data_IF_743130829023
#
_entry.id   IF_743130829023
#
_cell.length_a   1.000
_cell.length_b   1.000
_cell.length_c   1.000
_cell.angle_alpha   90.00
_cell.angle_beta   90.00
_cell.angle_gamma   90.00
#
_symmetry.space_group_name_H-M   'P 1'
#
loop_
_entity.id
_entity.type
_entity.pdbx_description
1 polymer ?
#
# COMPACT_ATOMS: atom_id res chain seq x y z
N UNK A 1 -4.76 20.65 -7.37
CA UNK A 1 -5.81 19.45 -7.21
C UNK A 1 -5.87 18.52 -5.87
N UNK A 2 -6.84 18.60 -5.88
CA UNK A 2 -7.27 18.36 -4.00
C UNK A 2 -7.22 16.82 -3.67
N UNK A 3 -6.07 15.60 -3.27
CA UNK A 3 -5.76 14.24 -3.55
C UNK A 3 -6.20 14.54 -2.17
N UNK A 4 -6.61 14.61 -1.10
CA UNK A 4 -7.09 14.52 0.23
C UNK A 4 -8.17 13.17 0.02
N UNK A 5 -9.10 13.08 -0.62
CA UNK A 5 -10.02 12.21 -0.84
C UNK A 5 -9.27 10.70 -0.94
N UNK A 6 -8.40 10.77 -1.69
CA UNK A 6 -7.42 9.48 -1.85
C UNK A 6 -6.92 8.62 0.11
N UNK A 7 -6.71 9.49 0.78
CA UNK A 7 -6.93 9.37 2.13
C UNK A 7 -8.22 8.98 3.43
N UNK A 8 -8.85 9.36 2.09
CA UNK A 8 -10.46 9.32 3.34
C UNK A 8 -11.28 8.09 2.64
N UNK A 9 -10.91 7.24 1.49
CA UNK A 9 -11.13 5.48 1.00
C UNK A 9 -10.72 4.69 0.77
N UNK A 10 -10.95 3.70 1.46
CA UNK A 10 -9.80 2.19 1.31
C UNK A 10 -9.75 1.39 -0.08
N UNK A 11 -8.31 0.90 0.03
CA UNK A 11 -7.75 0.38 -1.02
C UNK A 11 -9.00 -0.44 -2.03
N UNK A 12 -9.56 -1.14 -1.85
CA UNK A 12 -10.90 -1.31 -2.74
C UNK A 12 -11.18 -0.21 -3.48
N UNK A 13 -11.97 0.56 -2.71
CA UNK A 13 -12.51 1.55 -3.39
C UNK A 13 -11.33 2.73 -4.52
N UNK A 14 -10.13 2.17 -4.12
CA UNK A 14 -9.50 3.35 -4.94
C UNK A 14 -9.26 2.42 -6.61
N UNK A 15 -9.24 0.91 -6.17
CA UNK A 15 -9.05 -0.34 -7.51
C UNK A 15 -10.39 -0.45 -8.02
N UNK A 16 -11.79 0.02 -7.73
CA UNK A 16 -13.01 0.24 -8.36
C UNK A 16 -12.85 1.44 -8.98
N UNK A 17 -12.40 2.36 -8.53
CA UNK A 17 -12.37 3.70 -9.20
C UNK A 17 -11.03 3.49 -10.68
N UNK A 18 -10.09 2.80 -10.32
CA UNK A 18 -9.07 2.60 -11.66
C UNK A 18 -10.20 1.67 -12.78
N UNK A 19 -10.88 1.01 -12.42
CA UNK A 19 -11.24 0.19 -13.37
C UNK A 19 -12.00 1.02 -14.09
N UNK A 20 -12.66 2.16 -13.53
CA UNK A 20 -13.68 3.47 -14.44
C UNK A 20 -12.85 4.06 -15.06
N UNK A 21 -11.34 4.44 -14.77
CA UNK A 21 -10.09 4.88 -15.69
C UNK A 21 -9.87 4.04 -16.45
N UNK A 22 -10.19 2.77 -16.25
CA UNK A 22 -9.23 2.48 -17.56
C UNK A 22 -10.49 1.74 -18.35
N UNK A 23 -11.96 1.76 -18.25
CA UNK A 23 -12.86 1.48 -19.12
C UNK A 23 -12.91 -0.07 -19.03
N UNK A 24 -12.21 -0.96 -18.29
CA UNK A 24 -12.56 -2.27 -17.80
C UNK A 24 -12.11 -2.72 -16.48
N UNK A 25 -12.36 -4.04 -15.97
CA UNK A 25 -11.82 -4.57 -14.68
C UNK A 25 -10.36 -5.16 -15.15
N UNK A 26 -9.42 -5.14 -14.48
CA UNK A 26 -8.48 -5.26 -14.50
C UNK A 26 -7.68 -6.84 -13.45
N UNK A 27 -7.06 -7.66 -13.37
CA UNK A 27 -6.81 -8.13 -12.47
C UNK A 27 -4.81 -8.00 -11.98
N UNK A 28 -4.49 -6.82 -12.44
CA UNK A 28 -3.09 -6.39 -12.57
C UNK A 28 -3.45 -4.98 -11.67
N UNK A 29 -2.11 -4.63 -11.25
CA UNK A 29 -1.86 -2.98 -10.62
C UNK A 29 -1.89 -3.55 -9.23
N UNK A 30 -2.15 -4.53 -7.97
CA UNK A 30 -2.86 -4.08 -7.09
C UNK A 30 -1.75 -5.98 -6.49
N UNK A 31 -2.00 -5.48 -5.17
CA UNK A 31 -1.13 -6.57 -4.26
C UNK A 31 -2.09 -7.92 -4.64
N UNK A 32 -1.78 -9.77 -4.95
CA UNK A 32 -2.77 -10.36 -4.83
C UNK A 32 -2.71 -11.44 -3.99
N UNK A 33 -1.82 -11.37 -2.73
CA UNK A 33 -2.22 -12.07 -1.77
C UNK A 33 -1.87 -11.28 -0.18
N UNK A 34 -2.62 -11.75 0.48
CA UNK A 34 -2.88 -11.13 2.39
C UNK A 34 -2.05 -10.44 2.65
N UNK A 35 -1.79 -9.46 3.51
CA UNK A 35 -1.04 -8.59 4.27
C UNK A 35 -1.42 -8.48 5.55
N UNK A 36 -0.26 -8.40 6.52
CA UNK A 36 -0.60 -8.34 7.68
C UNK A 36 -0.41 -6.82 8.49
N UNK A 37 -1.52 -6.40 9.07
CA UNK A 37 -1.43 -4.77 9.10
C UNK A 37 -1.48 -4.56 10.52
N UNK A 38 -0.26 -3.46 11.03
CA UNK A 38 0.02 -3.29 12.35
C UNK A 38 -1.04 -2.71 13.12
N UNK A 39 -1.52 -1.99 12.21
CA UNK A 39 -2.88 -1.15 12.90
C UNK A 39 -3.78 -0.61 12.35
N UNK A 40 -4.99 -1.91 11.86
CA UNK A 40 -6.00 -1.60 11.27
C UNK A 40 -7.10 -0.58 11.15
N UNK A 41 -6.82 0.49 12.83
CA UNK A 41 -7.54 1.55 12.50
C UNK A 41 -6.81 3.00 11.99
N UNK A 42 -5.68 2.94 11.21
CA UNK A 42 -5.34 4.17 10.78
C UNK A 42 -5.91 3.83 9.47
N UNK A 43 -5.78 5.22 8.86
CA UNK A 43 -6.29 5.99 7.74
C UNK A 43 -5.54 5.38 6.25
N UNK A 44 -5.70 4.73 5.45
CA UNK A 44 -4.97 4.54 4.07
C UNK A 44 -3.84 5.60 4.05
N UNK A 45 -2.36 5.21 3.24
CA UNK A 45 -1.58 6.01 3.23
C UNK A 45 -1.78 5.84 1.30
N UNK A 46 -1.01 6.95 1.07
CA UNK A 46 -0.75 7.64 -0.41
C UNK A 46 0.34 8.12 -0.42
N UNK A 47 1.44 7.91 -1.28
CA UNK A 47 2.79 8.21 -1.87
C UNK A 47 3.47 7.91 -2.53
N UNK A 48 4.92 8.48 -2.82
CA UNK A 48 6.16 7.66 -3.50
C UNK A 48 6.70 6.71 -3.33
N UNK A 49 6.34 5.86 -4.11
CA UNK A 49 7.14 4.60 -3.55
C UNK A 49 8.65 4.81 -3.47
N UNK A 50 9.54 5.01 -2.04
CA UNK A 50 10.86 4.48 -2.14
C UNK A 50 11.13 3.40 -2.04
N UNK A 51 11.96 3.10 -2.61
CA UNK A 51 12.36 0.85 -2.97
C UNK A 51 13.24 0.66 -2.46
N UNK A 52 13.45 -0.43 -1.77
CA UNK A 52 14.55 -1.39 -1.68
C UNK A 52 14.01 -2.84 -1.50
N UNK A 53 15.14 -3.48 -1.48
CA UNK A 53 15.65 -4.92 -1.02
C UNK A 53 16.57 -5.74 0.27
N UNK A 54 15.88 -6.38 1.09
CA UNK A 54 16.46 -6.62 2.10
C UNK A 54 16.73 -8.59 1.72
N UNK A 55 17.61 -8.94 3.02
CA UNK A 55 17.95 -10.45 2.93
C UNK A 55 18.47 -10.92 4.37
N UNK A 56 17.70 -11.74 5.06
CA UNK A 56 18.06 -12.45 6.55
C UNK A 56 18.62 -13.67 6.45
N UNK A 57 18.21 -14.19 5.30
CA UNK A 57 18.52 -15.86 5.75
C UNK A 57 19.94 -16.47 5.81
N UNK A 58 20.42 -15.32 5.35
CA UNK A 58 21.97 -15.47 5.04
C UNK A 58 23.12 -14.59 5.73
N UNK A 59 23.79 -14.68 6.53
CA UNK A 59 24.98 -13.75 7.04
C UNK A 59 25.52 -12.77 5.70
N UNK A 60 25.63 -11.37 5.10
CA UNK A 60 26.55 -11.04 4.91
C UNK A 60 27.78 -11.14 4.76
N UNK A 61 28.87 -11.08 3.55
CA UNK A 61 29.33 -11.52 3.05
C UNK A 61 30.76 -9.87 3.26
N UNK A 62 29.99 -8.98 3.75
CA UNK A 62 30.45 -7.34 3.32
C UNK A 62 30.53 -7.74 5.21
N UNK A 63 32.02 -6.48 5.10
CA UNK A 63 32.19 -5.94 6.52
C UNK A 63 31.45 -5.22 7.35
N UNK A 64 30.96 -5.34 8.29
CA UNK A 64 30.28 -4.46 9.34
C UNK A 64 30.18 -3.18 8.70
N UNK A 65 31.56 -2.41 8.54
CA UNK A 65 31.69 -1.30 7.95
C UNK A 65 30.91 -0.76 6.82
N UNK A 66 31.04 -1.55 6.11
CA UNK A 66 30.26 -1.50 4.57
C UNK A 66 28.90 -1.77 5.21
N UNK A 67 28.38 -2.52 5.62
CA UNK A 67 26.93 -3.06 6.04
C UNK A 67 26.13 -1.43 6.60
N UNK A 68 27.11 -0.73 7.65
CA UNK A 68 26.36 0.50 7.94
C UNK A 68 26.60 1.67 6.59
N UNK A 69 27.27 1.78 6.11
CA UNK A 69 27.99 2.66 4.91
C UNK A 69 26.43 2.31 4.03
N UNK A 70 25.84 1.39 3.59
CA UNK A 70 24.89 0.85 2.60
C UNK A 70 23.37 1.25 3.18
N UNK A 71 23.43 1.08 5.01
CA UNK A 71 22.41 1.51 6.04
C UNK A 71 22.08 2.68 5.78
N UNK A 72 23.33 3.65 6.03
CA UNK A 72 23.24 5.21 6.14
C UNK A 72 22.91 5.75 4.53
N UNK A 73 23.25 4.82 3.49
CA UNK A 73 23.04 5.56 2.48
C UNK A 73 21.41 5.38 1.85
N UNK A 74 20.84 4.30 2.19
CA UNK A 74 19.77 3.53 2.41
C UNK A 74 18.75 4.66 2.54
N UNK A 75 18.90 5.01 4.10
CA UNK A 75 17.51 6.34 5.25
C UNK A 75 18.56 7.19 4.52
N UNK A 76 19.18 7.44 3.94
CA UNK A 76 19.30 9.00 2.65
C UNK A 76 18.65 8.73 1.74
N UNK A 77 18.57 7.71 0.95
CA UNK A 77 17.57 7.73 -0.11
C UNK A 77 16.48 8.06 0.18
N UNK A 78 15.95 7.69 1.54
CA UNK A 78 14.23 7.28 2.05
C UNK A 78 14.24 8.68 2.41
N UNK A 79 15.13 9.64 2.76
CA UNK A 79 15.05 10.88 3.45
C UNK A 79 14.38 11.75 2.58
N UNK A 80 14.69 11.31 0.85
CA UNK A 80 14.59 12.46 -0.53
C UNK A 80 13.99 12.56 -0.96
N UNK A 81 12.56 13.63 -0.72
CA UNK A 81 11.19 13.51 -1.55
C UNK A 81 11.53 14.86 -3.00
N UNK A 82 11.55 14.08 -4.21
CA UNK A 82 11.70 15.02 -5.19
C UNK A 82 10.27 15.31 -5.77
N UNK A 83 9.26 15.04 -4.81
CA UNK A 83 7.66 15.29 -5.89
C UNK A 83 7.09 15.91 -4.20
N UNK A 84 6.85 17.06 -4.67
CA UNK A 84 6.22 17.39 -3.28
C UNK A 84 4.32 17.57 -3.48
N UNK A 85 4.27 16.58 -4.30
CA UNK A 85 2.35 16.67 -4.39
C UNK A 85 2.20 15.37 -3.54
N UNK A 86 3.34 14.54 -2.83
CA UNK A 86 3.13 13.14 -2.36
C UNK A 86 4.35 13.42 -1.39
N UNK A 87 3.95 12.67 -0.11
CA UNK A 87 5.12 12.23 0.94
C UNK A 87 5.60 10.38 0.20
N UNK A 88 7.05 10.64 0.60
CA UNK A 88 7.36 8.92 0.65
C UNK A 88 6.84 8.02 0.96
N UNK A 89 6.70 6.82 1.04
CA UNK A 89 6.31 6.01 1.44
C UNK A 89 7.45 4.51 1.13
N UNK A 90 7.44 3.58 2.36
CA UNK A 90 8.89 2.86 2.22
C UNK A 90 8.13 1.32 1.47
N UNK A 91 8.69 0.52 0.14
CA UNK A 91 8.07 -0.36 -0.06
C UNK A 91 9.48 -1.43 -0.37
N UNK A 92 9.57 -2.39 0.46
CA UNK A 92 10.90 -3.23 0.23
C UNK A 92 10.76 -4.63 0.19
N UNK A 93 11.07 -5.31 -0.43
CA UNK A 93 11.11 -6.26 -0.84
C UNK A 93 12.01 -7.26 0.03
N UNK A 94 11.52 -8.23 0.44
CA UNK A 94 12.63 -9.42 1.39
C UNK A 94 12.68 -10.63 0.23
N UNK A 95 14.13 -10.67 -0.06
CA UNK A 95 14.57 -11.69 -1.10
C UNK A 95 14.33 -13.27 -0.80
N UNK A 96 14.24 -13.38 0.70
CA UNK A 96 13.59 -14.34 1.35
C UNK A 96 12.56 -15.14 1.24
N UNK A 97 11.45 -14.34 0.47
CA UNK A 97 9.82 -14.98 0.22
C UNK A 97 10.11 -15.53 -0.22
N UNK A 98 9.48 -17.03 -0.50
CA UNK A 98 7.91 -16.65 0.22
C UNK A 98 8.32 -17.44 1.50
N UNK A 99 9.01 -17.29 2.27
CA UNK A 99 9.63 -17.65 3.28
C UNK A 99 10.97 -16.72 4.34
N UNK A 100 10.20 -15.66 4.78
CA UNK A 100 10.80 -14.63 5.40
C UNK A 100 11.37 -14.65 6.56
N UNK A 101 12.35 -14.77 7.07
CA UNK A 101 13.24 -15.24 8.35
C UNK A 101 13.40 -13.93 9.59
N UNK A 102 13.58 -13.36 9.26
CA UNK A 102 14.37 -11.90 9.59
C UNK A 102 13.22 -10.58 9.51
N UNK A 103 13.06 -10.23 10.69
CA UNK A 103 11.86 -8.64 10.97
C UNK A 103 12.75 -7.69 10.66
N UNK A 104 12.98 -7.23 9.83
CA UNK A 104 13.12 -5.41 9.25
C UNK A 104 12.91 -4.42 10.34
N UNK A 105 11.29 -5.16 10.33
CA UNK A 105 10.69 -3.93 10.56
C UNK A 105 9.88 -3.98 11.98
N UNK A 106 10.32 -3.21 12.95
CA UNK A 106 10.14 -3.30 14.46
C UNK A 106 10.07 -1.64 14.57
N UNK A 107 9.87 -1.36 16.23
CA UNK A 107 10.22 -0.16 17.09
C UNK A 107 11.21 0.79 16.45
N UNK A 108 12.01 0.52 16.38
CA UNK A 108 13.53 1.07 15.90
C UNK A 108 13.38 1.58 14.22
N UNK A 109 12.84 0.76 13.67
CA UNK A 109 12.81 0.93 11.76
C UNK A 109 11.73 1.96 11.86
N UNK A 110 10.49 1.57 12.49
CA UNK A 110 9.42 2.63 12.06
C UNK A 110 9.57 3.60 13.06
N UNK A 111 10.30 3.90 13.73
CA UNK A 111 10.56 5.51 14.34
C UNK A 111 11.10 6.21 13.53
N UNK A 112 12.86 5.72 13.22
CA UNK A 112 13.24 5.74 12.34
C UNK A 112 12.87 6.40 10.86
N UNK A 113 12.38 5.42 9.95
CA UNK A 113 11.29 5.97 9.13
C UNK A 113 9.99 7.04 8.97
N UNK A 114 9.32 6.76 10.12
CA UNK A 114 8.52 8.32 10.49
C UNK A 114 9.18 9.18 10.61
N UNK A 115 10.35 9.44 11.57
CA UNK A 115 11.39 10.54 11.76
C UNK A 115 11.79 11.22 9.93
N UNK A 116 12.05 10.28 9.14
CA UNK A 116 12.34 10.51 7.64
C UNK A 116 11.07 11.00 7.00
N UNK A 117 9.85 11.36 7.51
CA UNK A 117 8.56 11.76 7.06
C UNK A 117 8.29 10.30 5.53
N UNK A 118 8.53 9.11 6.38
CA UNK A 118 7.45 8.15 5.18
C UNK A 118 6.21 7.60 5.93
N UNK A 119 5.29 8.17 5.03
CA UNK A 119 3.82 7.42 5.52
C UNK A 119 3.39 6.48 5.80
N UNK A 120 4.23 5.26 5.75
CA UNK A 120 4.46 4.21 5.89
C UNK A 120 4.78 3.20 4.83
N UNK A 121 4.84 1.78 5.32
CA UNK A 121 5.24 0.77 5.29
C UNK A 121 4.53 0.03 4.23
N UNK A 122 4.91 -0.61 2.96
CA UNK A 122 4.32 -2.05 2.34
C UNK A 122 5.99 -2.82 1.98
N UNK A 123 5.44 -4.27 2.73
CA UNK A 123 7.12 -5.30 2.93
C UNK A 123 6.54 -6.74 2.37
N UNK A 124 6.88 -7.62 1.63
CA UNK A 124 6.73 -8.77 1.91
C UNK A 124 7.68 -9.41 2.81
N UNK A 125 8.39 -9.03 3.57
CA UNK A 125 9.11 -9.36 4.85
C UNK A 125 8.16 -9.23 6.66
N UNK A 126 9.04 -9.38 7.05
CA UNK A 126 8.86 -9.76 8.40
C UNK A 126 8.40 -8.38 9.44
N UNK A 127 7.47 -8.53 10.20
CA UNK A 127 7.34 -7.48 11.34
C UNK A 127 7.36 -7.71 12.97
N UNK A 128 8.03 -6.83 13.66
CA UNK A 128 7.88 -7.66 15.04
C UNK A 128 7.63 -6.71 16.17
N UNK A 129 7.72 -6.38 17.08
CA UNK A 129 7.67 -5.35 18.42
C UNK A 129 5.88 -4.79 17.80
N UNK A 130 4.85 -5.43 18.05
CA UNK A 130 3.95 -5.07 18.15
C UNK A 130 3.46 -4.19 18.72
N UNK A 131 3.95 -3.98 20.72
CA UNK A 131 3.34 -3.22 21.46
C UNK A 131 3.75 -2.42 21.30
N UNK A 132 5.18 -1.91 20.87
CA UNK A 132 5.99 -0.90 20.81
C UNK A 132 6.36 -0.32 19.16
N UNK A 133 6.20 -0.75 18.18
CA UNK A 133 5.84 0.46 17.10
C UNK A 133 4.50 1.36 17.15
N UNK A 134 4.95 2.65 16.72
CA UNK A 134 4.64 3.50 16.80
C UNK A 134 3.26 3.21 15.96
N UNK A 135 2.10 3.84 17.16
CA UNK A 135 0.67 3.23 16.61
C UNK A 135 0.19 4.69 15.40
N UNK A 136 1.13 5.09 15.17
CA UNK A 136 0.53 6.17 13.84
C UNK A 136 1.05 6.06 12.69
N UNK A 137 1.94 4.76 13.06
CA UNK A 137 2.26 4.63 11.47
C UNK A 137 2.31 3.21 11.10
N UNK A 138 1.45 2.83 9.50
CA UNK A 138 0.89 1.76 9.60
C UNK A 138 2.46 0.87 8.67
N UNK A 139 2.83 -0.37 9.18
CA UNK A 139 3.24 -1.30 8.29
C UNK A 139 2.73 -2.71 8.20
N UNK A 140 2.05 -2.86 6.22
CA UNK A 140 1.95 -4.07 6.12
C UNK A 140 3.13 -4.82 5.68
N UNK A 141 2.84 -6.00 6.27
CA UNK A 141 4.06 -6.87 6.18
C UNK A 141 3.20 -8.60 5.98
N UNK A 142 4.27 -9.54 5.31
CA UNK A 142 3.49 -10.65 5.22
C UNK A 142 3.19 -11.59 6.40
N UNK A 143 4.28 -11.21 7.84
CA UNK A 143 3.76 -12.21 8.85
C UNK A 143 4.60 -11.31 10.40
N UNK A 144 4.14 -11.75 11.22
CA UNK A 144 4.76 -11.70 12.46
C UNK A 144 6.09 -12.65 12.71
N UNK A 145 7.73 -11.66 13.00
CA UNK A 145 8.48 -12.67 13.09
C UNK A 145 9.50 -12.08 14.94
N UNK A 146 9.78 -12.70 15.46
CA UNK A 146 10.75 -12.43 16.79
C UNK A 146 12.02 -11.90 15.83
N UNK A 147 12.60 -12.49 15.75
CA UNK A 147 13.92 -12.16 15.32
C UNK A 147 14.20 -11.50 13.98
N UNK A 148 15.72 -10.31 13.85
CA UNK A 148 15.74 -9.75 13.03
C UNK A 148 16.67 -10.72 12.12
N UNK A 149 17.26 -11.94 12.33
CA UNK A 149 18.23 -12.90 12.02
C UNK A 149 19.63 -12.09 11.60
N UNK A 150 19.74 -12.21 10.12
CA UNK A 150 21.03 -11.56 9.61
C UNK A 150 20.63 -10.59 8.90
N UNK A 151 19.24 -10.00 8.66
CA UNK A 151 18.59 -8.84 8.09
C UNK A 151 19.54 -8.20 7.62
N UNK A 152 19.64 -7.57 6.57
CA UNK A 152 20.49 -6.06 6.17
C UNK A 152 20.02 -6.23 4.87
N UNK A 153 20.48 -4.47 4.17
CA UNK A 153 19.50 -4.24 3.07
C UNK A 153 20.89 -4.40 1.81
N UNK A 154 20.19 -4.74 0.98
CA UNK A 154 21.05 -5.44 -0.17
C UNK A 154 21.15 -4.22 -1.83
N UNK A 155 19.79 -3.58 -1.56
CA UNK A 155 19.66 -2.86 -2.96
C UNK A 155 18.50 -1.88 -2.19
N UNK A 156 18.64 -0.77 -3.07
CA UNK A 156 17.69 0.64 -2.95
C UNK A 156 17.45 1.09 -4.08
N UNK A 157 16.54 1.61 -4.65
CA UNK A 157 16.23 2.57 -5.32
C UNK A 157 16.10 1.33 -7.07
N UNK A 158 15.61 0.59 -6.63
CA UNK A 158 15.17 -0.16 -7.81
C UNK A 158 14.10 -1.25 -8.11
N UNK A 159 13.70 -1.74 -9.15
CA UNK A 159 12.25 -2.67 -9.10
C UNK A 159 12.02 -3.56 -7.94
N UNK A 160 10.97 -3.92 -7.49
CA UNK A 160 10.53 -4.50 -6.47
C UNK A 160 9.48 -5.18 -6.81
N UNK A 161 9.25 -6.60 -5.85
CA UNK A 161 8.35 -7.24 -6.43
C UNK A 161 7.49 -7.68 -5.22
N UNK A 162 6.72 -7.22 -4.53
CA UNK A 162 5.81 -7.65 -3.22
C UNK A 162 4.26 -8.47 -3.86
N UNK A 163 4.05 -9.52 -2.96
CA UNK A 163 2.89 -9.60 -3.35
C UNK A 163 1.93 -10.40 -4.79
N UNK A 164 3.10 -10.49 -5.69
CA UNK A 164 2.77 -10.47 -7.12
C UNK A 164 2.38 -9.26 -7.75
N UNK A 165 2.47 -7.91 -6.68
CA UNK A 165 3.00 -6.52 -7.53
C UNK A 165 3.99 -6.01 -8.05
N UNK A 166 4.43 -6.20 -9.05
CA UNK A 166 6.00 -5.00 -9.25
C UNK A 166 5.83 -3.62 -9.02
N UNK A 167 6.21 -3.09 -8.73
CA UNK A 167 6.58 -1.62 -7.96
C UNK A 167 7.74 -1.36 -8.42
N UNK A 168 7.74 -0.47 -9.31
CA UNK A 168 9.03 0.87 -9.58
C UNK A 168 9.40 2.26 -8.78
N UNK A 169 10.20 2.20 -8.40
CA UNK A 169 10.96 3.94 -7.39
C UNK A 169 9.98 4.96 -8.50
N UNK A 170 9.33 5.26 -7.45
CA UNK A 170 8.68 6.77 -7.77
C UNK A 170 7.09 6.00 -8.32
N UNK A 171 6.47 4.96 -8.29
CA UNK A 171 4.81 4.61 -8.10
C UNK A 171 4.38 5.30 -7.08
N UNK A 172 3.33 6.05 -7.55
CA UNK A 172 2.09 6.18 -6.53
C UNK A 172 1.54 5.34 -6.07
N UNK A 173 1.63 4.37 -5.00
CA UNK A 173 0.91 3.60 -4.03
C UNK A 173 0.13 4.53 -3.22
N UNK A 174 -1.35 3.27 -2.98
CA UNK A 174 -2.47 3.98 -2.45
C UNK A 174 -2.18 2.31 -1.69
N UNK A 175 -2.15 2.06 0.02
CA UNK A 175 -2.19 1.13 0.43
C UNK A 175 -2.94 1.12 1.67
N UNK A 176 -3.74 0.70 2.57
CA UNK A 176 -4.23 -0.50 3.81
C UNK A 176 -4.70 -1.31 3.97
N UNK A 177 -4.92 -1.80 5.23
CA UNK A 177 -5.24 -3.27 5.55
C UNK A 177 -5.59 -4.61 4.78
N UNK A 178 -5.87 -3.82 3.69
CA UNK A 178 -6.71 -4.75 2.21
C UNK A 178 -5.62 -4.90 1.43
N UNK A 179 -4.28 -4.43 1.54
CA UNK A 179 -3.04 -4.90 0.36
C UNK A 179 -3.09 -3.23 -0.50
N UNK A 180 -1.97 -2.85 -1.35
CA UNK A 180 -1.88 -2.12 -2.21
C UNK A 180 -2.38 -2.08 -3.65
N UNK A 181 -2.32 -0.74 -4.27
CA UNK A 181 -2.66 -0.75 -5.30
C UNK A 181 -1.76 0.64 -6.52
N UNK A 182 -0.88 0.16 -7.15
CA UNK A 182 -0.37 1.20 -8.05
C UNK A 182 -1.69 2.50 -8.85
N UNK A 183 -1.34 3.29 -8.29
CA UNK A 183 -1.64 4.80 -8.70
C UNK A 183 -1.61 5.20 -10.34
N UNK A 184 -1.75 4.63 -11.23
CA UNK A 184 -1.54 5.83 -12.75
C UNK A 184 -1.72 7.53 -12.42
N UNK A 185 -0.16 8.03 -12.88
CA UNK A 185 -0.27 9.52 -12.80
C UNK A 185 -1.55 10.25 -13.20
N UNK A 186 -1.65 9.54 -14.51
CA UNK A 186 -2.58 9.94 -15.47
C UNK A 186 -4.47 9.71 -15.23
N UNK A 187 -4.38 9.02 -14.01
CA UNK A 187 -5.89 8.27 -13.48
C UNK A 187 -5.83 9.72 -12.53
N UNK A 188 -5.11 10.54 -11.25
CA UNK A 188 -5.05 11.04 -10.63
C UNK A 188 -5.88 12.32 -10.73
N UNK A 189 -6.28 12.85 -12.18
CA UNK A 189 -7.08 13.52 -12.24
C UNK A 189 -8.75 13.43 -12.44
N UNK A 190 -8.89 11.99 -12.67
CA UNK A 190 -10.49 11.56 -13.13
C UNK A 190 -10.58 10.75 -11.48
N UNK A 191 -9.73 10.38 -10.51
CA UNK A 191 -10.09 9.80 -9.57
C UNK A 191 -11.02 9.85 -8.49
N UNK A 192 -10.92 11.80 -7.70
CA UNK A 192 -11.96 11.88 -7.03
C UNK A 192 -13.54 11.77 -8.00
N UNK A 193 -13.58 12.37 -8.81
CA UNK A 193 -15.08 12.00 -10.06
C UNK A 193 -15.19 10.27 -9.78
N UNK A 194 -14.42 9.60 -10.22
CA UNK A 194 -14.77 7.90 -10.16
C UNK A 194 -15.09 7.33 -9.06
N UNK A 195 -14.52 7.84 -7.72
CA UNK A 195 -14.52 7.43 -6.58
C UNK A 195 -16.07 7.75 -6.21
N UNK A 196 -16.14 9.55 -6.43
CA UNK A 196 -17.76 9.96 -6.15
C UNK A 196 -19.01 8.76 -7.05
N UNK A 197 -18.62 8.89 -7.76
CA UNK A 197 -19.53 8.04 -8.77
C UNK A 197 -19.55 6.70 -8.52
N UNK A 198 -18.76 6.08 -7.82
CA UNK A 198 -18.55 4.27 -7.44
C UNK A 198 -19.53 4.89 -5.96
N UNK A 199 -19.35 5.40 -5.34
CA UNK A 199 -20.13 5.83 -3.93
C UNK A 199 -21.86 5.85 -4.36
N UNK A 200 -21.82 6.73 -5.20
CA UNK A 200 -23.56 6.70 -5.81
C UNK A 200 -24.06 5.59 -6.24
N UNK A 201 -23.22 5.48 -7.11
CA UNK A 201 -23.92 3.73 -7.90
C UNK A 201 -24.19 2.95 -7.02
N UNK A 202 -22.83 2.34 -5.94
CA UNK A 202 -23.31 1.05 -5.14
C UNK A 202 -24.34 2.00 -3.90
N UNK A 203 -24.55 3.04 -3.51
CA UNK A 203 -25.38 3.51 -2.81
C UNK A 203 -26.84 3.67 -2.87
N UNK A 204 -26.93 3.19 -3.90
CA UNK A 204 -28.51 2.64 -5.05
C UNK A 204 -29.02 1.86 -4.49
N UNK A 205 -27.82 0.45 -4.48
CA UNK A 205 -27.85 -1.06 -4.39
C UNK A 205 -28.12 -1.04 -2.87
N UNK A 206 -26.79 -0.68 -2.08
CA UNK A 206 -26.90 -0.12 -0.22
C UNK A 206 -27.97 -0.10 0.21
N UNK A 207 -28.89 1.39 -0.12
CA UNK A 207 -30.12 1.90 0.55
C UNK A 207 -30.95 1.17 0.27
N UNK A 208 -31.08 0.29 -0.98
CA UNK A 208 -32.60 -1.07 -1.02
C UNK A 208 -32.30 -2.06 -0.51
N UNK A 209 -31.08 -2.43 -0.29
CA UNK A 209 -31.14 -3.60 0.69
C UNK A 209 -31.18 -3.59 2.13
N UNK A 210 -31.37 -2.14 2.49
CA UNK A 210 -31.39 -1.65 3.78
C UNK A 210 -33.08 -1.43 4.53
N UNK A 211 -33.95 -1.01 3.32
CA UNK A 211 -35.25 -1.35 3.50
C UNK A 211 -36.16 -2.05 3.95
N UNK A 212 -36.82 -2.22 4.97
CA UNK A 212 -37.34 -3.35 6.18
C UNK A 212 -38.44 -4.13 5.00
N UNK A 213 -38.69 -3.98 3.62
CA UNK A 213 -39.34 -5.10 2.58
C UNK A 213 -38.86 -5.35 1.65
N UNK A 214 -37.03 -5.19 2.01
CA UNK A 214 -36.19 -5.76 0.71
C UNK A 214 -36.34 -7.18 0.30
N UNK A 215 -36.49 -6.98 -0.60
CA UNK A 215 -36.71 -8.57 -1.59
C UNK A 215 -36.15 -8.33 -2.84
N UNK A 216 -35.91 -9.49 -4.02
CA UNK A 216 -35.81 -9.96 -5.14
C UNK A 216 -35.81 -8.58 -5.75
N UNK A 217 -37.36 -8.43 -5.92
CA UNK A 217 -37.54 -7.31 -7.22
C UNK A 217 -37.27 -6.26 -6.79
N UNK A 218 -37.10 -5.71 -5.51
CA UNK A 218 -36.22 -4.13 -5.07
C UNK A 218 -34.86 -4.62 -5.39
N UNK A 219 -34.31 -5.87 -5.28
CA UNK A 219 -32.86 -6.17 -5.76
C UNK A 219 -32.85 -5.67 -7.06
N UNK A 220 -33.54 -6.27 -7.68
CA UNK A 220 -33.37 -6.15 -9.66
C UNK A 220 -33.66 -4.59 -9.81
N UNK A 221 -34.35 -4.14 -9.25
CA UNK A 221 -35.01 -2.54 -9.64
C UNK A 221 -33.80 -2.01 -9.21
N UNK A 222 -33.04 -1.61 -8.21
CA UNK A 222 -31.87 -1.04 -7.73
C UNK A 222 -30.68 -1.34 -8.43
N UNK A 223 -30.49 -2.76 -8.79
CA UNK A 223 -29.48 -2.89 -9.73
C UNK A 223 -29.52 -2.68 -11.18
N UNK A 224 -30.66 -2.49 -11.39
CA UNK A 224 -30.89 -1.88 -13.05
C UNK A 224 -31.17 -0.62 -12.82
N UNK A 225 -31.04 0.30 -11.86
CA UNK A 225 -30.46 1.93 -11.73
C UNK A 225 -29.41 2.06 -11.49
N UNK A 226 -28.38 1.03 -10.79
CA UNK A 226 -27.08 1.10 -10.83
C UNK A 226 -26.59 1.19 -11.93
N UNK A 227 -26.96 0.11 -12.81
CA UNK A 227 -26.38 -0.34 -14.03
C UNK A 227 -26.62 0.70 -15.32
N UNK A 228 -27.95 1.59 -14.93
CA UNK A 228 -27.56 2.38 -15.96
C UNK A 228 -27.15 3.69 -16.05
N UNK A 229 -26.11 3.62 -14.65
CA UNK A 229 -25.60 5.30 -14.35
C UNK A 229 -24.23 5.26 -15.32
N UNK A 230 -23.67 6.01 -16.13
CA UNK A 230 -22.41 5.84 -17.13
C UNK A 230 -21.50 7.12 -16.41
N UNK A 231 -20.55 6.62 -16.42
CA UNK A 231 -19.35 7.74 -16.01
C UNK A 231 -18.67 8.33 -16.75
N UNK A 232 -18.95 9.58 -16.82
CA UNK A 232 -18.42 10.91 -17.76
C UNK A 232 -17.17 11.11 -17.37
N UNK A 233 -16.04 10.52 -17.34
CA UNK A 233 -14.93 11.03 -16.90
C UNK A 233 -14.43 12.56 -17.40
#
# INVERSE_FOLDING_TARGET
>A
MNLDILTTVDTPTISNALDLFRGNRSAEGFTKLPVVCSNEKLRPFVGIAKTAKIKASIKSSLTPEKLNDIRLNYYEYMSINNDKSFENICVIEDLDWPNPVGAFWGEVNVSLHKGLNLKGTLTNGLLRDLGDIDKDYMVLASAIGPSHAYVHVVEYNTDVNLFGLKIKPNDIIHADRHGAVIIPKDALKILPKAIEFMKEKEGIIIKASKEKDFNFDKLKFAWKKANSMIFKG
#
